data_IF_338756751628
#
_entry.id   IF_338756751628
#
_cell.length_a   1.000
_cell.length_b   1.000
_cell.length_c   1.000
_cell.angle_alpha   90.00
_cell.angle_beta   90.00
_cell.angle_gamma   90.00
#
_symmetry.space_group_name_H-M   'P 1'
#
loop_
_entity.id
_entity.type
_entity.pdbx_description
1 polymer ?
#
# COMPACT_ATOMS: atom_id res chain seq x y z
N UNK A 1 -5.03 -1.56 5.46
CA UNK A 1 -4.86 0.14 5.62
C UNK A 1 -6.13 0.16 5.89
N UNK A 2 -6.82 1.14 7.13
CA UNK A 2 -7.68 1.45 7.44
C UNK A 2 -8.58 2.38 6.12
N UNK A 3 -9.59 2.12 5.67
CA UNK A 3 -10.43 2.92 4.67
C UNK A 3 -11.03 4.61 5.25
N UNK A 4 -11.10 4.66 6.58
CA UNK A 4 -11.20 5.76 6.88
C UNK A 4 -11.14 5.68 8.59
N UNK A 5 -10.59 7.05 8.98
CA UNK A 5 -9.55 7.60 9.94
C UNK A 5 -7.91 7.44 9.92
N UNK A 6 -7.47 7.28 10.51
CA UNK A 6 -6.03 7.61 10.30
C UNK A 6 -5.38 6.19 9.71
N UNK A 7 -4.78 6.21 8.60
CA UNK A 7 -4.61 5.46 7.84
C UNK A 7 -2.93 4.54 8.25
N UNK A 8 -3.01 3.13 8.38
CA UNK A 8 -1.96 2.27 8.58
C UNK A 8 -0.78 3.42 8.26
N UNK A 9 0.38 2.45 8.84
CA UNK A 9 2.01 2.93 8.89
C UNK A 9 2.86 1.53 8.52
N UNK A 10 3.45 1.74 7.41
CA UNK A 10 4.18 1.11 6.47
C UNK A 10 5.43 1.14 7.28
N UNK A 11 6.21 1.09 7.86
CA UNK A 11 7.32 0.99 8.65
C UNK A 11 8.40 0.46 7.96
N UNK A 12 8.42 -0.52 6.73
CA UNK A 12 9.65 -0.96 5.99
C UNK A 12 10.12 0.01 5.00
N UNK A 13 11.62 -0.17 4.68
CA UNK A 13 11.78 0.61 3.73
C UNK A 13 11.40 0.71 2.31
N UNK A 14 11.03 -0.97 1.59
CA UNK A 14 11.10 -0.91 0.71
C UNK A 14 12.02 -1.04 -0.43
N UNK A 15 13.50 -1.16 0.21
CA UNK A 15 14.38 -1.40 -0.25
C UNK A 15 15.17 -0.28 -0.78
N UNK A 16 16.20 -0.31 -1.96
CA UNK A 16 16.33 0.77 -2.63
C UNK A 16 15.67 1.72 -3.46
N UNK A 17 14.63 1.37 -4.22
CA UNK A 17 13.82 1.87 -4.97
C UNK A 17 12.45 2.36 -4.25
N UNK A 18 12.43 1.89 -3.08
CA UNK A 18 11.14 1.68 -1.88
C UNK A 18 10.09 1.49 -2.50
N UNK A 19 9.91 0.12 -3.15
CA UNK A 19 8.63 -0.87 -3.38
C UNK A 19 8.21 -1.62 -2.64
N UNK A 20 6.63 -1.23 -2.66
CA UNK A 20 5.65 -1.63 -2.15
C UNK A 20 4.64 -2.40 -2.95
N UNK A 21 3.66 -3.13 -1.97
CA UNK A 21 2.53 -4.06 -3.18
C UNK A 21 1.41 -3.77 -1.96
N UNK A 22 0.43 -2.64 -2.91
CA UNK A 22 -0.89 -2.72 -1.37
C UNK A 22 -1.89 -3.69 -2.62
N UNK A 23 -2.08 -4.55 -2.09
CA UNK A 23 -3.03 -5.60 -1.89
C UNK A 23 -4.76 -5.15 -1.08
N UNK A 24 -5.82 -4.78 -1.83
CA UNK A 24 -7.07 -4.71 -1.58
C UNK A 24 -7.88 -5.94 -2.04
N UNK A 25 -8.28 -6.42 -0.87
CA UNK A 25 -9.75 -7.44 -0.74
C UNK A 25 -10.87 -6.55 -0.69
N UNK A 26 -11.77 -7.35 -1.98
CA UNK A 26 -12.98 -6.97 -2.31
C UNK A 26 -13.83 -7.65 -1.67
N UNK A 27 -15.44 -7.55 -1.33
CA UNK A 27 -15.96 -8.31 -0.56
C UNK A 27 -16.59 -9.40 -1.73
N UNK A 28 -16.44 -9.11 -3.19
CA UNK A 28 -16.94 -10.24 -4.22
C UNK A 28 -15.61 -9.94 -5.17
N UNK A 29 -15.96 -10.51 -6.25
CA UNK A 29 -14.98 -10.53 -7.74
C UNK A 29 -15.47 -9.27 -8.26
N UNK A 30 -14.12 -8.59 -8.78
CA UNK A 30 -13.99 -7.45 -9.27
C UNK A 30 -13.17 -7.25 -10.52
N UNK A 31 -13.92 -6.20 -11.62
CA UNK A 31 -12.34 -6.24 -12.94
C UNK A 31 -12.37 -3.85 -12.69
N UNK A 32 -11.33 -3.86 -12.91
CA UNK A 32 -11.08 -3.24 -13.16
C UNK A 32 -10.09 -2.43 -14.28
N UNK A 33 -11.36 -1.14 -14.94
CA UNK A 33 -11.69 -0.76 -16.71
C UNK A 33 -10.86 0.59 -16.10
N UNK A 34 -10.88 1.63 -15.38
CA UNK A 34 -10.52 2.45 -15.77
C UNK A 34 -8.57 2.18 -16.58
N UNK A 35 -8.63 3.53 -16.91
CA UNK A 35 -7.01 4.05 -17.97
C UNK A 35 -6.71 5.44 -16.97
N UNK A 36 -5.60 5.88 -16.90
CA UNK A 36 -4.81 4.31 -15.90
C UNK A 36 -5.79 3.61 -14.98
N UNK A 37 -5.40 2.24 -14.82
CA UNK A 37 -5.82 1.55 -13.94
C UNK A 37 -6.10 1.99 -12.44
N UNK A 38 -4.95 2.23 -12.28
CA UNK A 38 -4.39 2.99 -10.64
C UNK A 38 -3.47 3.97 -10.80
N UNK A 39 -3.34 5.19 -9.56
CA UNK A 39 -2.42 6.37 -9.89
C UNK A 39 -2.34 6.43 -8.60
N UNK A 40 -1.11 6.91 -7.55
CA UNK A 40 -0.86 7.72 -6.47
C UNK A 40 -1.41 9.25 -6.97
N UNK A 41 -2.53 9.87 -6.18
CA UNK A 41 -3.08 11.01 -6.71
C UNK A 41 -2.78 11.76 -5.70
N UNK A 42 -1.60 11.50 -4.27
CA UNK A 42 -1.47 12.49 -3.70
C UNK A 42 -0.08 12.02 -3.13
N UNK A 43 0.69 12.72 -2.82
CA UNK A 43 1.87 12.22 -2.22
C UNK A 43 2.83 11.95 -3.12
N UNK A 44 4.28 11.19 -2.72
CA UNK A 44 5.56 11.48 -3.63
C UNK A 44 5.72 9.71 -3.96
N UNK A 45 5.72 9.75 -5.17
CA UNK A 45 5.63 8.21 -5.67
C UNK A 45 4.67 8.05 -7.04
N UNK A 46 5.21 6.28 -7.46
CA UNK A 46 4.33 6.07 -8.54
C UNK A 46 3.66 4.64 -8.58
N UNK A 47 2.44 4.37 -9.06
CA UNK A 47 2.26 2.78 -9.61
C UNK A 47 3.47 2.78 -10.65
N UNK A 48 3.91 1.14 -10.13
CA UNK A 48 5.17 0.84 -11.04
C UNK A 48 6.24 0.12 -9.98
N UNK A 49 7.25 -0.21 -10.59
CA UNK A 49 8.40 -1.27 -10.06
C UNK A 49 9.97 -0.74 -10.53
N UNK A 50 10.58 -1.45 -9.39
CA UNK A 50 11.95 -1.20 -9.62
C UNK A 50 12.30 0.32 -10.14
N UNK A 51 11.73 1.12 -9.28
CA UNK A 51 12.54 2.59 -9.88
C UNK A 51 11.44 3.27 -11.06
N UNK A 52 10.39 2.69 -11.77
CA UNK A 52 10.25 2.95 -12.75
C UNK A 52 8.66 3.07 -13.01
N UNK A 53 7.97 4.52 -13.10
CA UNK A 53 6.58 4.53 -13.53
C UNK A 53 5.55 3.80 -14.14
N UNK A 54 4.32 3.18 -13.77
CA UNK A 54 3.96 2.70 -15.38
C UNK A 54 2.82 3.55 -15.53
N UNK A 55 2.92 3.95 -16.57
CA UNK A 55 2.06 5.45 -17.31
C UNK A 55 0.44 4.30 -17.52
N UNK A 56 0.21 3.34 -17.71
CA UNK A 56 -0.90 2.81 -17.80
C UNK A 56 -1.58 2.64 -15.92
N UNK A 57 -0.46 2.32 -15.29
CA UNK A 57 -1.08 2.33 -13.57
C UNK A 57 -1.42 0.77 -13.24
N UNK A 58 -0.54 -0.27 -14.08
CA UNK A 58 -1.37 -1.72 -14.73
C UNK A 58 -1.89 -2.05 -12.90
N UNK A 59 -2.55 -2.64 -12.37
CA UNK A 59 -3.08 -3.44 -11.40
C UNK A 59 -2.91 -5.11 -11.74
N UNK A 60 -2.69 -5.65 -11.15
CA UNK A 60 -3.32 -7.39 -11.00
C UNK A 60 -4.57 -7.34 -10.16
N UNK A 61 -5.32 -8.21 -10.89
CA UNK A 61 -7.01 -8.84 -10.53
C UNK A 61 -6.89 -10.24 -10.69
N UNK A 62 -7.60 -11.14 -9.49
CA UNK A 62 -7.41 -12.31 -8.91
C UNK A 62 -8.71 -12.09 -8.03
N UNK A 63 -9.53 -12.45 -8.61
CA UNK A 63 -11.31 -12.62 -8.24
C UNK A 63 -11.46 -11.30 -7.57
N UNK A 64 -11.48 -11.84 -6.00
CA UNK A 64 -11.75 -10.35 -5.28
C UNK A 64 -10.82 -9.34 -4.73
N UNK A 65 -9.42 -9.86 -5.29
CA UNK A 65 -7.94 -9.60 -4.67
C UNK A 65 -7.22 -8.78 -5.93
N UNK A 66 -7.56 -6.85 -5.39
CA UNK A 66 -6.63 -6.44 -6.60
C UNK A 66 -5.25 -5.53 -6.03
N UNK A 67 -4.03 -6.29 -6.46
CA UNK A 67 -2.63 -5.75 -6.32
C UNK A 67 -2.31 -4.77 -7.16
N UNK A 68 -1.74 -3.70 -6.25
CA UNK A 68 -1.52 -2.46 -7.06
C UNK A 68 0.33 -2.04 -6.70
N UNK A 69 1.03 -2.67 -7.71
CA UNK A 69 2.56 -2.18 -7.44
C UNK A 69 2.57 -0.65 -7.76
N UNK A 70 3.77 -0.69 -6.20
CA UNK A 70 3.89 0.76 -5.87
C UNK A 70 5.86 1.15 -6.48
N UNK A 71 6.40 2.21 -6.50
CA UNK A 71 7.71 2.19 -6.37
C UNK A 71 8.14 3.97 -6.27
N UNK A 72 9.28 4.47 -5.75
CA UNK A 72 10.11 5.56 -5.42
C UNK A 72 9.05 6.02 -4.72
N UNK A 73 7.92 5.50 -3.32
CA UNK A 73 7.55 5.96 -2.31
C UNK A 73 8.02 6.51 -1.44
N UNK A 74 8.31 8.10 -1.29
CA UNK A 74 9.29 8.23 -0.17
C UNK A 74 8.87 8.42 1.15
N UNK A 75 9.67 8.64 2.38
CA UNK A 75 9.70 8.06 3.47
C UNK A 75 8.69 9.39 4.27
N UNK A 76 8.08 9.18 5.27
CA UNK A 76 7.54 10.51 5.97
C UNK A 76 5.99 11.15 5.27
N UNK A 77 5.85 10.31 5.15
CA UNK A 77 4.42 10.45 3.93
C UNK A 77 2.97 10.24 4.20
N UNK A 78 1.64 10.32 3.53
CA UNK A 78 1.21 9.87 3.93
C UNK A 78 0.47 10.03 2.44
N UNK A 79 0.23 8.43 1.47
CA UNK A 79 -0.18 8.92 0.53
C UNK A 79 -1.42 8.79 -0.28
N UNK A 80 -2.03 9.02 -0.56
CA UNK A 80 -3.55 8.08 -1.60
C UNK A 80 -3.38 7.30 -3.00
N UNK A 81 -3.62 6.34 -3.23
CA UNK A 81 -3.67 5.24 -3.98
C UNK A 81 -5.18 5.43 -4.85
N UNK A 82 -5.39 5.78 -5.48
CA UNK A 82 -6.60 5.71 -6.76
C UNK A 82 -6.73 4.50 -7.44
N UNK A 83 -7.62 3.35 -7.36
CA UNK A 83 -8.14 2.42 -8.54
C UNK A 83 -9.26 2.97 -9.08
N UNK A 84 -9.09 3.05 -10.70
CA UNK A 84 -9.90 3.51 -11.55
C UNK A 84 -10.92 2.50 -11.83
N UNK A 85 -12.32 3.14 -12.12
CA UNK A 85 -13.02 2.14 -12.54
C UNK A 85 -12.75 0.62 -12.09
N UNK A 86 -13.57 0.45 -10.59
CA UNK A 86 -13.34 -0.67 -9.85
C UNK A 86 -14.99 -1.39 -10.35
N UNK A 87 -14.93 -2.49 -10.75
CA UNK A 87 -16.54 -3.09 -11.39
C UNK A 87 -16.84 -4.47 -10.54
N UNK A 88 -17.75 -4.41 -9.60
CA UNK A 88 -17.86 -6.23 -9.36
C UNK A 88 -18.85 -6.57 -9.93
N UNK A 89 -19.69 -6.16 -10.66
CA UNK A 89 -21.11 -6.56 -11.55
C UNK A 89 -21.20 -5.91 -12.58
N UNK A 90 -21.28 -6.84 -14.04
CA UNK A 90 -21.58 -6.18 -15.35
C UNK A 90 -22.82 -5.39 -15.64
N UNK A 91 -23.95 -4.89 -14.64
CA UNK A 91 -24.98 -4.07 -14.73
C UNK A 91 -24.21 -3.07 -13.66
N UNK A 92 -23.31 -2.92 -12.81
CA UNK A 92 -23.43 -1.90 -11.89
C UNK A 92 -22.01 -0.84 -12.61
N UNK A 93 -22.46 0.52 -11.63
CA UNK A 93 -21.34 1.52 -12.76
C UNK A 93 -19.99 1.02 -11.80
N UNK A 94 -19.15 1.22 -12.79
CA UNK A 94 -17.77 1.03 -12.38
C UNK A 94 -17.44 2.42 -10.99
N UNK A 95 -16.87 2.67 -10.23
CA UNK A 95 -16.76 3.52 -9.44
C UNK A 95 -14.60 3.28 -9.01
N UNK A 96 -14.35 4.55 -8.36
CA UNK A 96 -13.01 4.78 -8.30
C UNK A 96 -12.90 4.39 -6.49
N UNK A 97 -11.83 4.03 -6.01
CA UNK A 97 -11.59 3.51 -4.95
C UNK A 97 -10.29 3.90 -4.58
N UNK A 98 -10.41 5.25 -3.43
CA UNK A 98 -9.28 5.52 -2.72
C UNK A 98 -8.80 5.37 -1.21
N UNK A 99 -7.25 4.70 -1.43
CA UNK A 99 -6.53 4.40 0.07
C UNK A 99 -6.05 5.20 0.12
N UNK A 100 -5.83 5.71 1.75
CA UNK A 100 -4.97 6.21 2.03
C UNK A 100 -4.02 5.44 2.69
N UNK A 101 -2.61 5.73 2.36
CA UNK A 101 -1.29 5.04 3.31
C UNK A 101 -0.04 5.67 3.58
N UNK A 102 0.22 5.83 4.83
CA UNK A 102 1.30 6.09 5.72
C UNK A 102 2.49 5.28 5.66
N UNK A 103 3.41 6.01 5.29
CA UNK A 103 4.81 5.63 5.31
C UNK A 103 5.62 6.12 6.52
N UNK A 104 6.46 5.98 7.38
CA UNK A 104 7.38 5.67 8.11
C UNK A 104 8.02 4.84 8.52
N UNK A 105 9.29 4.80 8.15
CA UNK A 105 10.46 3.94 8.30
C UNK A 105 10.52 3.69 9.44
N UNK A 106 10.94 2.64 10.05
CA UNK A 106 10.94 2.38 11.29
C UNK A 106 10.33 2.62 12.80
N UNK A 107 9.00 2.95 12.56
CA UNK A 107 7.63 3.04 13.33
C UNK A 107 7.44 1.71 13.39
N UNK A 108 7.32 1.32 14.08
CA UNK A 108 7.24 -0.46 14.22
C UNK A 108 6.35 -0.94 14.93
N UNK A 109 5.82 0.00 15.55
CA UNK A 109 4.60 0.24 16.53
C UNK A 109 3.63 1.04 16.18
N UNK A 110 3.27 1.58 14.42
CA UNK A 110 2.41 2.07 13.88
C UNK A 110 2.24 3.65 15.11
N UNK A 111 2.77 4.13 15.61
CA UNK A 111 2.62 5.29 16.71
C UNK A 111 2.32 6.70 15.72
N UNK A 112 3.35 6.56 14.50
CA UNK A 112 3.63 7.96 13.60
C UNK A 112 4.61 8.56 14.31
N UNK A 113 5.50 8.04 15.37
CA UNK A 113 6.48 8.45 15.67
C UNK A 113 7.59 7.39 15.96
N UNK A 114 8.76 7.64 15.65
CA UNK A 114 9.79 6.85 15.62
C UNK A 114 10.48 7.38 16.71
N UNK A 115 10.74 6.51 17.56
CA UNK A 115 11.65 6.67 19.46
C UNK A 115 11.99 5.66 19.89
N UNK A 116 12.15 5.78 21.36
CA UNK A 116 13.00 4.88 21.55
C UNK A 116 11.79 3.28 22.15
N UNK A 117 10.43 3.43 21.80
CA UNK A 117 9.61 2.33 21.92
C UNK A 117 9.74 1.52 20.95
N UNK A 118 10.52 2.00 19.89
CA UNK A 118 10.47 1.52 18.67
C UNK A 118 12.00 0.71 18.40
N UNK A 119 12.75 1.01 19.25
CA UNK A 119 13.93 0.40 19.77
C UNK A 119 13.30 -0.46 20.36
N UNK A 120 12.52 -0.26 21.59
CA UNK A 120 12.73 -1.76 22.63
C UNK A 120 11.75 -2.79 22.14
N UNK A 121 11.06 -2.46 21.09
CA UNK A 121 10.31 -3.23 20.47
C UNK A 121 11.04 -4.31 19.49
N UNK A 122 12.02 -3.61 18.81
CA UNK A 122 12.63 -4.18 17.92
C UNK A 122 14.07 -5.44 19.05
N UNK A 123 14.49 -4.69 19.93
CA UNK A 123 15.68 -5.44 21.16
C UNK A 123 14.77 -6.84 21.50
N UNK A 124 13.37 -6.73 22.04
CA UNK A 124 12.67 -7.47 22.56
C UNK A 124 12.82 -8.76 21.37
N UNK A 125 12.59 -8.89 19.92
CA UNK A 125 12.19 -9.79 18.86
C UNK A 125 14.43 -10.49 19.06
N UNK A 126 15.05 -9.68 19.42
CA UNK A 126 16.75 -10.39 19.14
C UNK A 126 17.01 -12.22 19.59
N UNK A 127 17.24 -12.41 18.95
CA UNK A 127 17.49 -14.02 18.83
C UNK A 127 16.27 -14.84 19.13
N UNK A 128 15.12 -14.04 18.77
CA UNK A 128 13.42 -15.07 18.90
C UNK A 128 13.84 -16.09 17.09
N UNK A 129 13.04 -17.29 17.10
CA UNK A 129 12.86 -17.59 15.88
C UNK A 129 11.93 -17.12 15.38
N UNK A 130 11.95 -16.98 14.07
CA UNK A 130 10.95 -16.00 13.44
C UNK A 130 9.51 -16.71 13.28
N UNK A 131 8.75 -16.48 13.35
CA UNK A 131 7.51 -17.13 13.31
C UNK A 131 6.35 -15.91 12.88
N UNK A 132 5.04 -15.75 13.39
CA UNK A 132 4.05 -14.78 12.31
C UNK A 132 3.92 -13.58 13.67
N UNK A 133 4.29 -13.63 14.90
CA UNK A 133 4.16 -12.03 15.65
C UNK A 133 5.63 -11.59 14.95
N UNK A 134 6.27 -11.58 14.10
CA UNK A 134 7.72 -11.19 13.97
C UNK A 134 8.16 -11.20 12.37
N UNK A 135 7.18 -11.37 11.86
CA UNK A 135 7.43 -11.56 10.25
C UNK A 135 6.49 -10.44 9.69
#
# INVERSE_FOLDING_TARGET
MPLTGPSGVEDRSGGATHDYSLVVTFSGNVTVTGMPQSQVVTGTGCVGSGGTCDPNGTVSVSGSIVTVPLTNIADQQVINVQINGVNGASDEPAVNVNIPMGFLTGDVNGSRLVNSTDVAQTKSQVGQNVGPGNF
#
